data_IF_245998144636
#
_entry.id   IF_245998144636
#
_cell.length_a   1.000
_cell.length_b   1.000
_cell.length_c   1.000
_cell.angle_alpha   90.00
_cell.angle_beta   90.00
_cell.angle_gamma   90.00
#
_symmetry.space_group_name_H-M   'P 1'
#
loop_
_entity.id
_entity.type
_entity.pdbx_description
1 polymer ?
#
# COMPACT_ATOMS: atom_id res chain seq x y z
N UNK A 1 -3.78 -9.24 5.77
CA UNK A 1 -3.67 -7.73 5.00
C UNK A 1 -2.45 -8.06 4.67
N UNK A 2 -2.48 -7.18 3.40
CA UNK A 2 -1.10 -7.52 2.06
C UNK A 2 -0.68 -6.30 2.20
N UNK A 3 0.68 -6.03 1.45
CA UNK A 3 1.33 -4.94 1.06
C UNK A 3 1.74 -5.16 -0.23
N UNK A 4 1.42 -4.64 -1.19
CA UNK A 4 2.20 -4.34 -2.01
C UNK A 4 3.00 -2.83 -2.99
N UNK A 5 4.06 -3.16 -3.62
CA UNK A 5 4.77 -1.92 -4.12
C UNK A 5 4.60 -2.30 -5.69
N UNK A 6 3.97 -1.63 -6.74
CA UNK A 6 4.02 -1.93 -8.31
C UNK A 6 5.13 -0.52 -8.58
N UNK A 7 6.23 -1.00 -9.28
CA UNK A 7 6.75 -0.11 -10.11
C UNK A 7 7.04 -0.39 -11.61
N UNK A 8 7.43 0.56 -12.11
CA UNK A 8 8.39 -0.05 -13.37
C UNK A 8 9.80 0.16 -13.43
N UNK A 9 10.32 -0.62 -14.93
CA UNK A 9 11.89 -1.05 -14.30
C UNK A 9 12.19 0.97 -14.47
N UNK A 10 13.39 0.19 -13.42
CA UNK A 10 14.20 1.92 -13.66
C UNK A 10 13.32 2.59 -12.82
N UNK A 11 12.06 2.96 -12.32
CA UNK A 11 11.56 3.64 -11.32
C UNK A 11 12.36 4.46 -10.19
N UNK A 12 12.71 5.73 -10.27
CA UNK A 12 13.93 6.71 -9.38
C UNK A 12 12.87 6.67 -8.42
N UNK A 13 11.92 6.83 -7.98
CA UNK A 13 11.38 6.89 -6.58
C UNK A 13 10.62 5.55 -6.00
N UNK A 14 11.07 4.24 -6.39
CA UNK A 14 10.96 2.92 -5.66
C UNK A 14 11.91 2.83 -4.62
N UNK A 15 12.85 3.42 -4.28
CA UNK A 15 13.19 3.52 -3.01
C UNK A 15 12.98 4.17 -2.25
N UNK A 16 12.75 5.07 -2.34
CA UNK A 16 11.41 6.38 -1.59
C UNK A 16 10.11 5.92 -1.12
N UNK A 17 9.43 5.06 -1.94
CA UNK A 17 8.22 4.36 -1.74
C UNK A 17 8.10 3.77 -0.22
N UNK A 18 9.10 2.58 -0.89
CA UNK A 18 9.42 1.19 -0.09
C UNK A 18 9.92 2.33 1.20
N UNK A 19 11.16 3.22 1.43
CA UNK A 19 11.49 3.52 2.72
C UNK A 19 10.53 4.33 3.69
N UNK A 20 9.25 4.87 2.86
CA UNK A 20 7.91 5.51 3.51
C UNK A 20 6.81 4.32 4.24
N UNK A 21 6.44 3.09 3.06
CA UNK A 21 5.69 1.92 3.62
C UNK A 21 6.83 1.26 4.72
N UNK A 22 7.77 0.94 4.79
CA UNK A 22 8.66 0.29 5.96
C UNK A 22 8.39 1.38 7.38
N UNK A 23 8.93 2.74 7.51
CA UNK A 23 8.50 3.63 7.93
C UNK A 23 7.14 3.72 8.87
N UNK A 24 5.92 3.81 7.83
CA UNK A 24 4.82 3.58 8.60
C UNK A 24 4.30 2.07 9.12
N UNK A 25 4.92 1.22 8.97
CA UNK A 25 4.55 -0.16 9.43
C UNK A 25 5.30 -0.12 10.57
N UNK A 26 6.44 0.44 11.05
CA UNK A 26 7.31 0.38 11.95
C UNK A 26 6.76 1.50 13.15
N UNK A 27 5.96 2.38 12.64
CA UNK A 27 5.50 3.36 13.27
C UNK A 27 3.99 2.71 13.84
N UNK A 28 3.58 2.21 13.01
CA UNK A 28 2.43 1.15 13.48
C UNK A 28 2.64 -0.11 14.03
N UNK A 29 4.01 -0.88 14.64
CA UNK A 29 3.83 -1.93 15.05
C UNK A 29 3.63 -3.46 14.12
N UNK A 30 3.40 -2.84 12.96
CA UNK A 30 3.00 -3.86 11.88
C UNK A 30 3.83 -4.71 11.49
N UNK A 31 4.51 -5.93 11.80
CA UNK A 31 5.00 -6.86 10.83
C UNK A 31 4.87 -7.77 10.05
N UNK A 32 4.32 -7.06 8.72
CA UNK A 32 4.17 -7.57 7.45
C UNK A 32 5.32 -6.92 6.40
N UNK A 33 5.51 -8.14 5.26
CA UNK A 33 6.20 -7.89 4.16
C UNK A 33 5.99 -6.90 2.96
N UNK A 34 6.52 -6.44 2.44
CA UNK A 34 6.48 -5.56 0.87
C UNK A 34 6.52 -6.45 -0.13
N UNK A 35 5.40 -6.38 -0.79
CA UNK A 35 5.22 -7.44 -1.74
C UNK A 35 6.22 -6.49 -2.99
N UNK A 36 7.01 -6.66 -3.70
CA UNK A 36 7.77 -5.88 -5.02
C UNK A 36 7.44 -6.37 -5.98
N UNK A 37 6.55 -5.65 -6.81
CA UNK A 37 6.31 -6.41 -8.01
C UNK A 37 6.50 -5.19 -9.50
N UNK A 38 7.30 -5.61 -10.39
CA UNK A 38 7.98 -4.84 -11.43
C UNK A 38 7.56 -5.11 -12.79
N UNK A 39 6.83 -4.21 -13.77
CA UNK A 39 6.21 -4.28 -14.69
C UNK A 39 5.83 -3.18 -14.81
N UNK A 40 4.71 -3.08 -16.05
CA UNK A 40 3.95 -1.96 -16.82
C UNK A 40 2.51 -1.48 -15.86
N UNK A 41 3.50 -1.13 -14.31
CA UNK A 41 2.39 -0.15 -14.03
C UNK A 41 2.34 1.14 -13.66
N UNK A 42 1.40 1.92 -13.13
CA UNK A 42 1.89 3.16 -12.70
C UNK A 42 3.00 3.18 -11.98
N UNK A 43 3.91 3.69 -11.94
CA UNK A 43 4.84 3.71 -10.86
C UNK A 43 5.52 5.00 -10.00
N UNK A 44 5.51 4.94 -8.97
CA UNK A 44 5.10 3.96 -8.00
C UNK A 44 3.80 3.87 -8.02
N UNK A 45 3.26 2.76 -7.14
CA UNK A 45 1.90 2.63 -6.62
C UNK A 45 1.76 1.37 -5.68
N UNK A 46 1.76 2.28 -4.77
CA UNK A 46 1.05 1.02 -3.27
C UNK A 46 -0.15 0.64 -2.80
N UNK A 47 -0.45 -0.20 -2.99
CA UNK A 47 -1.44 -1.37 -2.13
C UNK A 47 -1.47 -1.86 -1.03
N UNK A 48 -2.74 -2.01 -0.88
CA UNK A 48 -2.56 -2.50 0.61
C UNK A 48 -4.60 -3.04 0.75
N UNK A 49 -3.96 -5.01 0.69
CA UNK A 49 -5.22 -5.52 0.27
C UNK A 49 -5.57 -4.97 -1.41
N UNK A 50 -5.08 -4.90 -2.03
CA UNK A 50 -5.36 -4.54 -3.49
C UNK A 50 -6.10 -3.50 -4.02
N UNK A 51 -6.19 -2.47 -2.79
CA UNK A 51 -6.34 -0.91 -3.16
C UNK A 51 -5.48 -0.02 -3.10
N UNK A 52 -5.45 0.67 -4.45
CA UNK A 52 -4.31 1.88 -4.26
C UNK A 52 -4.22 3.02 -3.45
N UNK A 53 -3.53 3.43 -2.10
CA UNK A 53 -3.40 4.05 -1.54
C UNK A 53 -3.89 5.69 -2.09
N UNK A 54 -3.61 5.97 -3.19
CA UNK A 54 -3.50 6.98 -3.33
C UNK A 54 -5.28 7.99 -3.97
N UNK A 55 -5.77 6.65 -4.93
CA UNK A 55 -6.58 6.61 -5.02
C UNK A 55 -8.34 6.15 -4.42
N UNK A 56 -7.62 4.81 -3.64
CA UNK A 56 -9.08 4.20 -2.61
C UNK A 56 -9.53 3.64 -3.79
N UNK A 57 -8.78 3.34 -4.49
CA UNK A 57 -9.58 2.03 -5.51
C UNK A 57 -8.57 1.25 -5.77
N UNK A 58 -9.20 0.11 -6.96
CA UNK A 58 -8.26 -0.84 -7.46
C UNK A 58 -6.96 -0.12 -8.43
N UNK A 59 -5.96 -0.82 -8.22
CA UNK A 59 -4.89 -0.57 -9.32
C UNK A 59 -5.39 -0.48 -10.56
N UNK A 60 -5.03 0.42 -11.38
CA UNK A 60 -5.08 0.90 -12.49
C UNK A 60 -3.78 -0.19 -13.29
N UNK A 61 -4.00 -0.83 -14.36
CA UNK A 61 -3.00 -1.10 -15.34
C UNK A 61 -2.63 -0.46 -16.58
N UNK A 62 -1.07 0.12 -16.79
CA UNK A 62 -0.55 1.32 -17.83
C UNK A 62 0.71 1.54 -17.70
N UNK A 63 1.38 1.84 -18.63
CA UNK A 63 2.60 2.48 -19.02
C UNK A 63 2.73 3.48 -18.82
N UNK A 64 2.57 4.17 -17.34
CA UNK A 64 2.78 5.47 -17.49
C UNK A 64 3.05 6.18 -16.05
N UNK A 65 4.64 6.65 -16.00
CA UNK A 65 4.78 7.39 -15.13
C UNK A 65 3.80 8.06 -14.30
N UNK A 66 3.34 8.11 -12.66
CA UNK A 66 2.63 8.79 -12.10
C UNK A 66 3.35 10.08 -11.93
N UNK A 67 2.47 11.71 -11.84
CA UNK A 67 3.50 12.78 -11.25
C UNK A 67 3.36 12.58 -9.75
N UNK A 68 2.20 11.98 -9.42
CA UNK A 68 1.74 11.76 -7.58
C UNK A 68 2.64 11.13 -7.14
N UNK A 69 3.65 11.23 -6.07
CA UNK A 69 4.04 10.30 -5.23
C UNK A 69 3.42 9.97 -4.02
N UNK A 70 3.37 8.95 -3.41
CA UNK A 70 2.81 8.63 -2.10
C UNK A 70 3.17 9.39 -1.33
N UNK A 71 2.76 9.77 -0.34
CA UNK A 71 3.32 10.40 0.87
C UNK A 71 3.04 9.48 2.49
N UNK A 72 3.84 9.69 3.07
CA UNK A 72 3.34 8.78 4.40
C UNK A 72 2.28 8.68 5.04
N UNK A 73 1.79 10.41 4.98
CA UNK A 73 0.19 10.54 5.78
C UNK A 73 -0.89 9.42 5.10
N UNK A 74 -0.72 9.59 3.94
CA UNK A 74 -1.78 8.77 2.97
C UNK A 74 -1.25 6.94 3.17
N UNK A 75 0.05 6.23 2.86
CA UNK A 75 0.26 4.93 3.70
C UNK A 75 0.10 4.67 5.26
N UNK A 76 0.26 5.60 5.96
CA UNK A 76 0.01 5.44 7.47
C UNK A 76 -1.56 5.47 7.34
N UNK A 77 -2.73 6.27 6.87
CA UNK A 77 -3.89 6.47 7.30
C UNK A 77 -4.35 5.35 6.49
N UNK A 78 -3.82 5.11 5.29
CA UNK A 78 -4.79 3.74 4.42
C UNK A 78 -4.20 2.04 5.83
N UNK A 79 -2.98 1.94 6.09
CA UNK A 79 -2.77 0.90 7.18
C UNK A 79 -3.79 1.10 8.06
N UNK A 80 -4.12 2.15 8.51
CA UNK A 80 -4.80 2.31 9.88
C UNK A 80 -6.43 2.12 9.91
N UNK A 81 -6.92 2.59 8.60
CA UNK A 81 -8.00 2.23 8.20
C UNK A 81 -8.11 0.82 7.67
N UNK A 82 -7.51 -0.25 7.18
CA UNK A 82 -7.26 -1.43 7.03
C UNK A 82 -7.38 -2.34 8.07
N UNK A 83 -6.36 -1.82 9.13
CA UNK A 83 -5.80 -2.28 10.18
C UNK A 83 -7.67 -2.50 10.95
N UNK A 84 -8.21 -1.60 11.28
CA UNK A 84 -9.60 -1.52 12.33
C UNK A 84 -10.71 -2.18 11.50
N UNK A 85 -10.61 -2.36 9.84
CA UNK A 85 -11.43 -3.18 8.88
C UNK A 85 -11.86 -4.74 9.56
N UNK A 86 -10.17 -5.00 9.30
CA UNK A 86 -9.98 -6.66 10.41
C UNK A 86 -10.32 -6.78 11.02
N UNK A 87 -9.79 -5.74 12.93
CA UNK A 87 -10.38 -6.16 13.78
C UNK A 87 -11.84 -5.96 13.63
N UNK A 88 -12.90 -5.40 12.98
CA UNK A 88 -14.12 -5.51 12.94
C UNK A 88 -14.76 -6.71 12.32
N UNK A 89 -14.38 -7.48 11.42
CA UNK A 89 -14.58 -8.54 10.64
C UNK A 89 -14.32 -9.72 11.97
N UNK A 90 -13.12 -9.46 12.70
CA UNK A 90 -12.86 -10.80 14.20
C UNK A 90 -14.31 -10.88 15.14
N UNK A 91 -14.86 -9.21 15.01
CA UNK A 91 -15.49 -9.45 16.50
C UNK A 91 -17.22 -9.99 16.29
N UNK A 92 -17.38 -10.15 14.47
CA UNK A 92 -18.45 -10.41 13.83
C UNK A 92 -19.28 -12.00 13.78
N UNK A 93 -18.03 -12.29 14.54
CA UNK A 93 -18.48 -14.07 14.46
C UNK A 93 -18.19 -14.49 15.86
N UNK A 94 -18.96 -14.41 16.68
CA UNK A 94 -19.03 -14.47 18.74
C UNK A 94 -20.27 -14.05 18.61
N UNK A 95 -21.00 -14.56 18.20
CA UNK A 95 -22.60 -14.23 18.43
C UNK A 95 -23.73 -15.29 17.74
N UNK A 96 -23.06 -16.76 18.10
CA UNK A 96 -23.88 -17.99 18.39
C UNK A 96 -24.11 -18.32 19.82
#
# INVERSE_FOLDING_TARGET
MRIELLTSPGCPNAATARKIITDCLADLGIELPILERIGPFPSPTVLVDGFDVMRAARAQVGHACRLDLPTAQQVCDALRARRRAIGRADHDDIDV
#
